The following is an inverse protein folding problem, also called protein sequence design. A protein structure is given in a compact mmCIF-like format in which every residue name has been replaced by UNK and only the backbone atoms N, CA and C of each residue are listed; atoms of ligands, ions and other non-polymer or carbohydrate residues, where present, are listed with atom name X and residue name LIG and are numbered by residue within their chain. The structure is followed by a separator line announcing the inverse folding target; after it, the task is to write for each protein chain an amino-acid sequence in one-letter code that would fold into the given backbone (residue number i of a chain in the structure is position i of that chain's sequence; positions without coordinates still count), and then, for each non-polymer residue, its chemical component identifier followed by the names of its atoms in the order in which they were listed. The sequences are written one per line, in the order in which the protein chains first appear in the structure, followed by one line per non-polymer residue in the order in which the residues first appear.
data_IF_179185821147
#
_entry.id   IF_179185821147
#
_cell.length_a   1.000
_cell.length_b   1.000
_cell.length_c   1.000
_cell.angle_alpha   90.00
_cell.angle_beta   90.00
_cell.angle_gamma   90.00
#
_symmetry.space_group_name_H-M   'P 1'
#
loop_
_entity.id
_entity.type
_entity.pdbx_description
1 polymer ?
#
# COMPACT_ATOMS: atom_id res chain seq x y z
N UNK A 1 -12.46 -7.73 -11.37
CA UNK A 1 -13.42 -7.15 -10.35
C UNK A 1 -13.60 -5.87 -10.57
N UNK A 2 -15.08 -5.52 -11.28
CA UNK A 2 -15.23 -3.95 -10.97
C UNK A 2 -15.72 -3.77 -9.88
N UNK A 3 -14.71 -2.87 -9.43
CA UNK A 3 -14.62 -2.41 -8.06
C UNK A 3 -14.57 -0.51 -8.69
N UNK A 4 -15.92 -0.41 -8.99
CA UNK A 4 -16.31 1.02 -9.03
C UNK A 4 -15.85 1.67 -7.85
N UNK A 5 -14.95 3.06 -7.81
CA UNK A 5 -15.27 3.37 -6.75
C UNK A 5 -16.12 4.34 -7.00
N UNK A 6 -16.39 5.15 -5.38
CA UNK A 6 -17.72 6.04 -5.23
C UNK A 6 -18.39 7.22 -6.51
N UNK A 7 -17.52 7.44 -7.18
CA UNK A 7 -17.82 8.54 -8.16
C UNK A 7 -17.04 8.23 -9.37
N UNK A 8 -17.66 8.69 -10.34
CA UNK A 8 -17.31 8.52 -11.90
C UNK A 8 -15.83 9.04 -12.14
N UNK A 9 -15.61 8.72 -13.25
CA UNK A 9 -13.97 9.08 -13.15
C UNK A 9 -13.70 10.47 -13.85
N UNK A 10 -14.74 11.26 -14.55
CA UNK A 10 -14.72 12.57 -14.54
C UNK A 10 -14.97 13.11 -13.83
N UNK A 11 -15.37 13.42 -12.55
CA UNK A 11 -15.73 13.78 -11.32
C UNK A 11 -14.40 13.65 -10.11
N UNK A 12 -14.42 12.29 -9.68
CA UNK A 12 -13.48 11.94 -8.90
C UNK A 12 -12.42 13.12 -8.31
N UNK A 13 -11.82 13.57 -8.85
CA UNK A 13 -10.46 14.17 -9.14
C UNK A 13 -11.08 15.83 -8.82
N UNK A 14 -12.24 15.94 -8.39
CA UNK A 14 -12.81 17.48 -8.39
C UNK A 14 -12.30 17.72 -6.93
N UNK A 15 -11.97 18.60 -6.70
CA UNK A 15 -11.20 19.42 -5.62
C UNK A 15 -12.27 19.25 -3.85
N UNK A 16 -13.80 19.49 -4.71
CA UNK A 16 -14.83 18.61 -3.55
C UNK A 16 -15.31 17.89 -3.76
N UNK A 17 -14.84 16.64 -4.61
CA UNK A 17 -14.81 15.48 -4.07
C UNK A 17 -13.66 14.47 -3.20
N UNK A 18 -12.61 15.50 -3.39
CA UNK A 18 -11.26 14.73 -2.87
C UNK A 18 -11.19 15.32 -0.79
N UNK A 19 -11.36 14.44 0.09
CA UNK A 19 -11.08 14.47 1.15
C UNK A 19 -9.58 14.32 1.87
N UNK A 20 -8.98 15.64 2.11
CA UNK A 20 -7.51 15.47 2.11
C UNK A 20 -7.72 15.11 3.86
N UNK A 21 -6.45 13.67 4.08
CA UNK A 21 -6.60 13.23 5.00
C UNK A 21 -5.36 13.76 5.55
N UNK A 22 -3.95 14.05 5.36
CA UNK A 22 -3.18 14.58 5.81
C UNK A 22 -2.12 14.85 5.28
N UNK A 23 -0.51 15.92 5.51
CA UNK A 23 0.41 15.63 4.89
C UNK A 23 1.44 15.39 5.66
N UNK A 24 2.44 14.31 4.96
CA UNK A 24 3.65 13.98 5.38
C UNK A 24 4.83 14.92 5.41
N UNK A 25 5.31 15.57 6.84
CA UNK A 25 6.05 16.55 6.71
C UNK A 25 7.49 16.03 6.74
N UNK A 26 7.97 16.40 5.69
CA UNK A 26 9.30 15.94 5.65
C UNK A 26 10.23 16.96 4.34
N UNK A 27 11.45 17.77 4.01
CA UNK A 27 12.37 17.89 3.24
C UNK A 27 12.50 17.12 2.17
N UNK A 28 12.70 15.74 2.64
CA UNK A 28 12.66 14.57 1.84
C UNK A 28 12.32 13.45 1.71
N UNK A 29 12.09 12.19 0.97
CA UNK A 29 10.80 11.39 1.00
C UNK A 29 11.10 10.58 2.28
N UNK A 30 10.22 10.19 3.40
CA UNK A 30 10.43 9.70 4.27
C UNK A 30 11.33 8.37 4.46
N UNK A 31 12.25 7.80 5.46
CA UNK A 31 12.91 6.85 5.68
C UNK A 31 12.14 5.71 5.64
N UNK A 32 13.06 4.59 5.39
CA UNK A 32 12.41 3.29 5.41
C UNK A 32 11.38 3.26 7.52
N UNK A 33 10.85 3.16 7.31
CA UNK A 33 9.64 2.83 8.75
C UNK A 33 8.98 4.24 9.24
N UNK A 34 9.76 5.37 8.67
CA UNK A 34 8.75 6.70 8.95
C UNK A 34 7.39 6.77 8.52
N UNK A 35 7.24 5.96 7.14
CA UNK A 35 6.08 6.26 6.88
C UNK A 35 5.26 5.09 7.02
N UNK A 36 5.80 4.27 8.04
CA UNK A 36 4.83 3.70 8.84
C UNK A 36 3.96 3.97 9.88
N UNK A 37 4.53 5.12 10.60
CA UNK A 37 4.05 5.95 11.40
C UNK A 37 2.65 6.23 10.73
N UNK A 38 3.14 7.36 9.74
CA UNK A 38 1.80 8.53 9.43
C UNK A 38 0.56 7.15 8.78
N UNK A 39 1.47 6.03 8.30
CA UNK A 39 0.57 5.06 7.80
C UNK A 39 -0.64 3.96 8.78
N UNK A 40 0.31 4.15 10.12
CA UNK A 40 -0.81 2.77 11.25
C UNK A 40 -1.91 4.05 11.70
N UNK A 41 -2.27 5.58 11.65
CA UNK A 41 -3.07 6.59 12.01
C UNK A 41 -4.29 6.21 11.17
N UNK A 42 -3.92 5.80 9.54
CA UNK A 42 -5.04 5.82 8.54
C UNK A 42 -5.39 4.37 8.61
N UNK A 43 -4.27 3.48 8.55
CA UNK A 43 -4.90 1.88 8.73
C UNK A 43 -5.71 1.67 9.78
N UNK A 44 -5.62 2.20 11.17
CA UNK A 44 -6.38 2.23 12.39
C UNK A 44 -7.82 2.76 12.05
N UNK A 45 -7.70 3.39 11.62
CA UNK A 45 -9.51 4.34 10.99
C UNK A 45 -9.83 3.59 9.81
N UNK A 46 -9.38 2.95 8.89
CA UNK A 46 -9.72 2.17 7.69
C UNK A 46 -10.63 0.75 8.51
N UNK A 47 -9.58 0.15 9.68
CA UNK A 47 -9.72 -0.88 10.26
C UNK A 47 -11.27 -0.67 10.48
N UNK A 48 -11.51 0.15 11.56
CA UNK A 48 -12.77 0.67 12.35
C UNK A 48 -13.66 0.13 11.35
N UNK A 49 -13.46 1.34 9.78
CA UNK A 49 -14.45 1.62 9.31
C UNK A 49 -14.99 0.24 8.26
N UNK A 50 -14.20 -0.56 7.95
CA UNK A 50 -14.06 -1.67 7.45
C UNK A 50 -14.63 -2.81 8.16
N UNK A 51 -14.34 -3.30 9.45
CA UNK A 51 -15.03 -4.21 10.35
C UNK A 51 -16.14 -3.70 11.40
N UNK A 52 -16.04 -2.53 11.66
CA UNK A 52 -17.24 -2.21 12.23
C UNK A 52 -18.40 -1.34 11.98
N UNK A 53 -18.06 -0.61 11.24
CA UNK A 53 -18.56 0.29 10.15
C UNK A 53 -18.91 1.96 11.56
N UNK A 54 -19.54 3.08 10.50
CA UNK A 54 -20.05 4.34 11.86
C UNK A 54 -21.52 3.96 11.31
N UNK A 55 -21.96 4.78 12.73
CA UNK A 55 -23.33 5.25 12.52
C UNK A 55 -22.91 7.06 12.24
N UNK A 56 -23.95 7.58 11.38
CA UNK A 56 -24.08 9.03 10.74
C UNK A 56 -25.77 9.07 11.29
N UNK A 57 -26.35 8.57 10.27
CA UNK A 57 -27.66 8.32 10.10
C UNK A 57 -28.24 6.77 9.38
N UNK A 58 -27.54 6.55 8.40
CA UNK A 58 -27.41 5.47 8.28
C UNK A 58 -26.10 4.55 8.92
N UNK A 59 -25.88 3.30 8.72
CA UNK A 59 -24.65 1.99 9.43
C UNK A 59 -23.61 2.17 8.23
N UNK A 60 -22.59 2.75 8.03
CA UNK A 60 -21.64 2.69 6.78
C UNK A 60 -20.56 1.92 6.81
N UNK A 61 -19.69 1.67 6.09
CA UNK A 61 -18.66 0.62 5.58
C UNK A 61 -17.87 1.14 5.11
N UNK A 62 -16.57 1.64 5.35
CA UNK A 62 -16.20 2.15 4.08
C UNK A 62 -14.80 0.97 3.77
N UNK A 63 -14.34 0.85 2.36
CA UNK A 63 -12.72 0.62 1.87
C UNK A 63 -12.04 1.41 1.34
N UNK A 64 -10.37 1.40 1.14
CA UNK A 64 -10.06 1.74 0.55
C UNK A 64 -9.53 0.51 -0.84
N UNK A 65 -9.47 0.96 -1.94
CA UNK A 65 -10.09 0.46 -3.00
C UNK A 65 -8.31 0.39 -3.71
N UNK A 66 -8.27 2.01 -4.34
CA UNK A 66 -6.75 1.65 -5.14
C UNK A 66 -6.16 3.18 -3.97
N UNK A 67 -4.70 2.52 -4.10
CA UNK A 67 -3.69 3.71 -4.29
C UNK A 67 -3.32 3.68 -5.10
N UNK A 68 -3.36 5.50 -5.21
CA UNK A 68 -2.84 5.91 -6.69
C UNK A 68 -1.79 6.93 -6.47
N UNK A 69 -0.62 6.55 -6.55
CA UNK A 69 1.08 7.05 -6.52
C UNK A 69 1.48 6.79 -7.84
N UNK A 70 3.33 6.84 -7.54
CA UNK A 70 4.17 6.88 -8.48
C UNK A 70 4.56 5.66 -8.01
N UNK A 71 5.43 5.07 -8.96
CA UNK A 71 6.50 3.56 -8.21
C UNK A 71 7.11 3.73 -7.07
N UNK A 72 8.56 4.56 -6.98
CA UNK A 72 8.71 5.28 -5.44
C UNK A 72 7.64 5.03 -4.53
N UNK A 73 6.41 5.50 -4.24
CA UNK A 73 5.51 5.54 -3.30
C UNK A 73 5.18 4.87 -3.17
N UNK A 74 5.01 3.63 -3.91
CA UNK A 74 3.82 2.47 -3.85
C UNK A 74 4.65 1.35 -3.61
N UNK A 75 6.24 1.53 -3.79
CA UNK A 75 7.20 0.71 -3.11
C UNK A 75 7.03 0.96 -1.77
N UNK A 76 7.22 2.40 -1.12
CA UNK A 76 7.32 2.50 0.29
C UNK A 76 5.94 2.60 1.14
N UNK A 77 4.63 2.72 0.27
CA UNK A 77 3.50 2.46 1.19
C UNK A 77 3.43 0.99 1.34
N UNK A 78 3.80 0.33 0.42
CA UNK A 78 3.81 -1.33 -0.27
C UNK A 78 4.11 -2.22 0.80
N UNK A 79 5.56 -1.70 1.36
CA UNK A 79 6.35 -2.23 2.04
C UNK A 79 7.22 -2.64 1.08
N UNK A 80 7.68 -2.77 0.68
CA UNK A 80 8.73 -3.50 -0.82
C UNK A 80 9.86 -2.41 -0.98
N UNK A 81 10.92 -3.43 -1.24
CA UNK A 81 12.30 -2.77 -1.26
C UNK A 81 12.15 -2.25 -2.78
N UNK A 82 13.13 -0.54 -2.74
CA UNK A 82 13.66 0.52 -4.04
C UNK A 82 13.46 -0.28 -5.13
N UNK A 83 13.16 0.31 -6.08
CA UNK A 83 13.26 -0.11 -7.76
C UNK A 83 14.22 -1.08 -8.17
N UNK A 84 15.74 0.04 -7.62
CA UNK A 84 16.96 -0.51 -7.78
C UNK A 84 17.58 -2.05 -7.05
N UNK A 85 16.75 -2.61 -5.98
CA UNK A 85 16.93 -3.90 -5.78
C UNK A 85 16.65 -4.64 -6.62
N UNK A 86 17.14 -5.93 -6.18
CA UNK A 86 16.82 -6.95 -6.80
C UNK A 86 15.64 -7.23 -7.49
N UNK A 87 14.90 -7.21 -6.56
CA UNK A 87 12.95 -7.28 -6.70
C UNK A 87 12.13 -6.25 -7.02
N UNK A 88 12.51 -5.50 -8.11
CA UNK A 88 11.82 -4.00 -8.40
C UNK A 88 10.35 -4.17 -8.48
N UNK A 89 9.67 -5.22 -8.78
CA UNK A 89 7.73 -5.04 -8.94
C UNK A 89 7.37 -5.61 -7.38
N UNK A 90 6.42 -4.88 -7.12
CA UNK A 90 5.37 -4.98 -6.18
C UNK A 90 4.62 -5.75 -6.62
N UNK A 91 3.91 -6.58 -7.39
CA UNK A 91 3.14 -7.54 -7.65
C UNK A 91 3.91 -9.08 -7.66
N UNK A 92 5.19 -9.14 -8.65
CA UNK A 92 5.96 -10.15 -9.20
C UNK A 92 6.68 -10.12 -8.44
N UNK A 93 7.83 -11.54 -8.59
CA UNK A 93 8.66 -11.89 -8.10
C UNK A 93 9.67 -12.17 -8.38
N UNK A 94 9.60 -11.40 -9.81
CA UNK A 94 10.57 -11.57 -10.69
C UNK A 94 11.80 -10.46 -10.18
N UNK A 95 13.03 -11.23 -10.56
CA UNK A 95 14.45 -10.20 -9.77
C UNK A 95 15.12 -9.63 -11.02
N UNK A 96 15.29 -8.52 -10.89
CA UNK A 96 16.01 -7.76 -12.19
C UNK A 96 16.81 -7.60 -12.58
N UNK A 97 17.71 -8.98 -12.75
CA UNK A 97 18.30 -10.04 -13.87
C UNK A 97 17.66 -10.60 -14.74
N UNK A 98 16.50 -11.16 -14.28
CA UNK A 98 15.64 -11.76 -14.96
C UNK A 98 13.97 -11.04 -15.55
N UNK A 99 14.38 -9.53 -15.29
CA UNK A 99 13.29 -8.45 -15.76
C UNK A 99 13.12 -8.84 -17.63
N UNK A 100 13.59 -9.21 -18.22
CA UNK A 100 13.70 -9.65 -19.21
C UNK A 100 12.70 -10.56 -19.91
N UNK A 101 12.09 -11.37 -19.14
CA UNK A 101 11.19 -12.06 -19.34
C UNK A 101 9.95 -11.61 -19.11
N UNK A 102 9.51 -11.52 -20.50
CA UNK A 102 7.68 -11.36 -20.74
C UNK A 102 6.89 -12.68 -20.61
N UNK A 103 7.16 -13.91 -20.19
CA UNK A 103 5.85 -14.87 -20.06
C UNK A 103 5.35 -14.40 -18.89
N UNK A 104 4.16 -13.16 -18.64
CA UNK A 104 3.72 -13.00 -17.83
C UNK A 104 2.44 -13.77 -17.32
N UNK A 105 1.51 -14.61 -17.69
CA UNK A 105 1.33 -16.05 -17.76
C UNK A 105 2.07 -16.89 -16.15
N UNK A 106 3.30 -16.78 -16.34
CA UNK A 106 3.85 -17.77 -15.84
C UNK A 106 4.95 -17.19 -14.32
N UNK A 107 4.36 -15.76 -14.43
CA UNK A 107 4.97 -15.10 -13.18
C UNK A 107 5.00 -15.27 -11.82
N UNK A 108 5.95 -15.78 -11.22
CA UNK A 108 5.55 -15.61 -9.60
C UNK A 108 4.60 -14.23 -9.29
N UNK A 109 3.80 -14.68 -8.80
CA UNK A 109 3.20 -13.46 -8.33
C UNK A 109 2.65 -13.11 -6.84
N UNK A 110 3.21 -12.80 -6.14
CA UNK A 110 2.69 -11.75 -4.54
C UNK A 110 1.50 -12.26 -4.57
N UNK A 111 1.05 -12.83 -3.33
CA UNK A 111 -0.36 -12.34 -3.01
C UNK A 111 -0.31 -12.25 -1.72
N UNK A 112 -1.43 -11.35 -1.26
CA UNK A 112 -1.44 -10.29 0.30
C UNK A 112 -1.28 -11.58 1.47
N UNK A 113 -1.26 -12.77 1.31
CA UNK A 113 -0.86 -13.65 2.59
C UNK A 113 0.89 -13.84 2.74
N UNK A 114 1.60 -13.67 1.44
CA UNK A 114 2.76 -13.83 0.90
C UNK A 114 3.19 -12.47 1.61
N UNK A 115 2.44 -11.56 1.03
CA UNK A 115 3.18 -10.35 1.46
C UNK A 115 3.22 -9.95 3.47
N UNK A 116 1.97 -10.28 3.72
CA UNK A 116 1.93 -9.95 5.41
C UNK A 116 2.57 -11.00 6.09
N UNK A 117 3.10 -12.46 5.03
CA UNK A 117 4.35 -13.43 5.82
C UNK A 117 5.72 -12.87 6.23
N UNK A 118 5.97 -12.09 4.49
CA UNK A 118 7.14 -11.35 4.52
C UNK A 118 7.52 -10.11 5.45
N UNK A 119 6.35 -9.35 5.49
CA UNK A 119 6.38 -8.22 6.36
C UNK A 119 6.63 -8.89 7.41
N UNK A 120 5.99 -9.87 8.85
CA UNK A 120 6.26 -10.38 9.68
C UNK A 120 7.76 -10.86 10.02
N UNK A 121 8.29 -11.61 8.99
CA UNK A 121 9.51 -12.49 8.96
C UNK A 121 10.94 -10.99 9.16
N UNK A 122 10.27 -10.17 8.27
CA UNK A 122 11.24 -8.79 8.63
C UNK A 122 11.23 -8.15 9.91
N UNK A 123 10.00 -7.84 10.45
CA UNK A 123 9.51 -7.47 11.83
C UNK A 123 10.61 -8.45 13.30
N UNK A 124 10.54 -9.69 12.96
CA UNK A 124 10.61 -10.70 13.76
C UNK A 124 12.22 -10.65 13.60
N UNK A 125 13.28 -10.49 12.47
CA UNK A 125 14.57 -9.93 12.05
C UNK A 125 15.04 -9.04 13.19
N UNK A 126 14.34 -7.98 12.59
CA UNK A 126 14.77 -6.62 13.39
C UNK A 126 14.91 -6.98 15.06
N UNK A 127 14.14 -7.31 15.64
CA UNK A 127 13.74 -8.37 16.72
C UNK A 127 15.09 -8.83 17.60
N UNK A 128 15.83 -9.58 16.75
CA UNK A 128 16.71 -10.42 16.69
C UNK A 128 18.52 -9.51 16.78
N UNK A 129 18.31 -9.09 16.32
CA UNK A 129 19.93 -7.82 15.63
C UNK A 129 19.44 -6.91 17.09
N UNK A 130 18.65 -6.14 17.61
CA UNK A 130 18.41 -5.59 18.79
C UNK A 130 18.95 -6.31 19.72
N UNK A 131 19.37 -7.67 20.08
CA UNK A 131 19.28 -8.83 21.08
C UNK A 131 20.74 -9.15 21.18
#
# INVERSE_FOLDING_TARGET
MNQHTNLPWSIRFHPENIFFVGVVPSPSSPSEGEINHVLSLLVEDLLILWNEGIFLSIHIHCAMVPVVCDLPAAHQIGGASVYSSGKPCLQCDIKLDNMHNLDYKNWPIYNGKTMKKLGRQWQDAEMKELH
#
